data_IF_418574866835
#
_entry.id   IF_418574866835
#
_cell.length_a   1.000
_cell.length_b   1.000
_cell.length_c   1.000
_cell.angle_alpha   90.00
_cell.angle_beta   90.00
_cell.angle_gamma   90.00
#
_symmetry.space_group_name_H-M   'P 1'
#
loop_
_entity.id
_entity.type
_entity.pdbx_description
1 polymer ?
#
# COMPACT_ATOMS: atom_id res chain seq x y z
N UNK A 1 -12.99 14.97 -3.09
CA UNK A 1 -12.85 13.96 -2.36
C UNK A 1 -11.28 13.96 -2.16
N UNK A 2 -10.47 14.65 -1.42
CA UNK A 2 -9.37 14.09 -0.70
C UNK A 2 -9.05 13.08 -0.03
N UNK A 3 -7.70 12.48 -0.82
CA UNK A 3 -7.53 11.30 -0.23
C UNK A 3 -5.72 11.40 0.04
N UNK A 4 -5.23 10.96 1.26
CA UNK A 4 -3.78 10.90 1.15
C UNK A 4 -3.30 9.07 1.38
N UNK A 5 -2.20 8.90 0.95
CA UNK A 5 -1.94 7.88 0.96
C UNK A 5 -0.33 7.70 1.63
N UNK A 6 -0.52 6.87 2.36
CA UNK A 6 1.34 6.99 3.29
C UNK A 6 1.31 5.46 3.60
N UNK A 7 2.81 5.21 3.39
CA UNK A 7 3.50 3.84 3.05
C UNK A 7 4.59 3.61 4.05
N UNK A 8 4.94 2.61 4.31
CA UNK A 8 6.36 2.45 4.63
C UNK A 8 6.55 3.08 6.29
N UNK A 9 5.27 3.16 7.09
CA UNK A 9 6.25 3.81 8.46
C UNK A 9 7.33 3.17 9.34
N UNK A 10 6.90 1.64 9.51
CA UNK A 10 7.53 1.28 10.23
C UNK A 10 7.62 1.68 11.57
N UNK A 11 6.24 1.78 12.45
CA UNK A 11 6.21 2.10 13.98
C UNK A 11 6.60 0.80 14.36
N UNK A 12 6.95 0.90 15.74
CA UNK A 12 7.28 0.26 16.81
C UNK A 12 7.38 0.98 17.76
N UNK A 13 6.85 0.31 18.95
CA UNK A 13 7.04 0.83 20.39
C UNK A 13 8.40 0.36 21.08
N UNK A 14 9.27 -0.62 20.55
CA UNK A 14 10.62 -0.96 20.97
C UNK A 14 11.56 -1.11 20.14
N UNK A 15 11.09 -0.82 18.85
CA UNK A 15 12.55 -0.41 17.44
C UNK A 15 12.12 0.95 17.18
N UNK A 16 12.47 2.01 18.00
CA UNK A 16 11.77 3.35 17.61
C UNK A 16 12.59 3.97 16.60
N UNK A 17 13.39 3.12 15.80
CA UNK A 17 14.82 4.26 15.13
C UNK A 17 13.82 4.84 14.33
N UNK A 18 13.02 4.93 13.77
CA UNK A 18 12.35 5.78 12.75
C UNK A 18 11.37 6.47 12.96
N UNK A 19 10.72 6.50 14.49
CA UNK A 19 9.86 7.02 14.92
C UNK A 19 9.84 8.75 15.12
N UNK A 20 10.52 9.25 15.26
CA UNK A 20 10.92 10.39 14.90
C UNK A 20 10.32 11.59 13.58
N UNK A 21 9.72 10.56 12.63
CA UNK A 21 8.89 10.73 11.55
C UNK A 21 7.89 11.16 11.59
N UNK A 22 7.70 9.48 12.62
CA UNK A 22 5.78 10.17 12.39
C UNK A 22 5.01 11.02 12.88
N UNK A 23 5.73 12.08 13.75
CA UNK A 23 4.73 13.07 14.68
C UNK A 23 4.83 14.42 13.59
N UNK A 24 6.11 14.84 12.62
CA UNK A 24 5.71 15.23 11.26
C UNK A 24 5.02 15.22 10.64
N UNK A 25 5.19 13.65 10.45
CA UNK A 25 3.89 13.25 9.31
C UNK A 25 2.48 13.11 9.76
N UNK A 26 2.20 13.10 10.89
CA UNK A 26 0.78 13.00 11.75
C UNK A 26 0.26 14.61 11.83
N UNK A 27 0.93 15.40 11.76
CA UNK A 27 0.86 17.14 11.74
C UNK A 27 0.17 17.46 10.40
N UNK A 28 0.98 16.70 9.56
CA UNK A 28 1.05 17.12 7.69
C UNK A 28 -0.22 16.85 7.58
N UNK A 29 -0.38 15.14 7.58
CA UNK A 29 -1.39 14.89 7.54
C UNK A 29 -2.61 15.30 8.00
N UNK A 30 -3.20 15.86 9.28
CA UNK A 30 -3.87 16.79 9.57
C UNK A 30 -3.76 18.04 8.78
N UNK A 31 -2.93 18.61 8.56
CA UNK A 31 -2.88 19.86 7.34
C UNK A 31 -3.22 19.92 6.38
N UNK A 32 -2.95 18.27 5.49
CA UNK A 32 -4.04 18.18 4.35
C UNK A 32 -5.25 18.06 4.32
N UNK A 33 -6.35 18.05 5.80
CA UNK A 33 -7.67 17.90 5.26
C UNK A 33 -8.38 16.68 5.03
N UNK A 34 -7.32 15.30 4.96
CA UNK A 34 -8.27 14.68 3.84
C UNK A 34 -9.40 13.87 4.64
N UNK A 35 -10.45 13.47 3.28
CA UNK A 35 -11.60 12.47 3.75
C UNK A 35 -11.47 11.24 4.14
N UNK A 36 -9.87 10.63 3.54
CA UNK A 36 -9.67 9.59 3.86
C UNK A 36 -8.31 8.88 3.86
N UNK A 37 -7.63 8.38 4.91
CA UNK A 37 -6.34 7.91 4.91
C UNK A 37 -6.02 6.75 4.26
N UNK A 38 -5.14 6.38 3.60
CA UNK A 38 -5.00 5.11 3.65
C UNK A 38 -3.48 4.66 3.14
N UNK A 39 -3.11 3.36 4.22
CA UNK A 39 -1.90 3.03 4.52
C UNK A 39 -1.75 1.90 3.68
N UNK A 40 -0.60 1.85 2.82
CA UNK A 40 0.25 0.81 1.81
C UNK A 40 1.04 -0.23 2.14
N UNK A 41 0.40 -0.53 3.70
CA UNK A 41 1.60 -1.69 4.38
C UNK A 41 2.99 -1.15 5.18
N UNK A 42 3.37 -2.14 5.69
CA UNK A 42 4.60 -1.96 6.17
C UNK A 42 4.51 -0.78 7.35
N UNK A 43 3.05 -0.94 7.95
CA UNK A 43 2.71 -0.21 8.92
C UNK A 43 3.90 -0.06 9.99
N UNK A 44 4.35 -1.42 10.75
CA UNK A 44 4.99 -1.70 11.68
C UNK A 44 6.42 -2.31 11.56
N UNK A 45 7.64 -1.91 12.38
CA UNK A 45 8.88 -2.65 11.77
C UNK A 45 8.74 -4.27 11.82
N UNK A 46 8.06 -5.16 12.84
CA UNK A 46 7.81 -6.13 12.83
C UNK A 46 6.64 -6.93 13.78
N UNK A 47 5.22 -6.56 12.73
CA UNK A 47 4.10 -7.25 13.22
C UNK A 47 4.10 -8.63 12.88
N UNK A 48 4.75 -9.36 12.03
CA UNK A 48 4.75 -9.87 11.63
C UNK A 48 5.48 -11.46 12.65
N UNK A 49 6.44 -11.05 13.47
CA UNK A 49 6.79 -11.27 14.67
C UNK A 49 6.75 -10.86 16.26
N UNK A 50 6.15 -9.60 15.94
CA UNK A 50 5.78 -8.76 17.40
C UNK A 50 4.95 -8.36 16.82
N UNK A 51 3.30 -8.64 17.96
CA UNK A 51 2.25 -8.79 17.41
C UNK A 51 1.60 -7.30 18.30
N UNK A 52 3.01 -7.10 19.60
CA UNK A 52 2.58 -5.61 20.00
C UNK A 52 2.57 -4.52 19.25
N UNK A 53 3.08 -4.92 18.05
CA UNK A 53 3.61 -3.55 16.84
C UNK A 53 2.28 -3.56 16.29
N UNK A 54 1.66 -4.46 16.44
CA UNK A 54 0.34 -4.10 15.40
C UNK A 54 -0.36 -3.13 16.07
N UNK A 55 -0.83 -3.77 17.44
CA UNK A 55 -1.36 -3.14 18.44
C UNK A 55 -1.42 -1.44 18.12
N UNK A 56 -0.20 -0.91 18.86
CA UNK A 56 0.38 0.11 18.83
C UNK A 56 0.12 0.96 18.05
N UNK A 57 0.91 0.63 16.08
CA UNK A 57 0.40 1.11 15.91
C UNK A 57 -0.71 1.45 14.65
N UNK A 58 -1.67 0.81 15.22
CA UNK A 58 -3.11 0.84 15.22
C UNK A 58 -3.81 1.97 15.93
N UNK A 59 -3.19 1.85 17.13
CA UNK A 59 -3.14 2.96 18.28
C UNK A 59 -3.15 4.51 17.56
N UNK A 60 -1.64 4.41 17.04
CA UNK A 60 -1.18 5.72 16.34
C UNK A 60 -2.41 5.93 15.31
N UNK A 61 -2.52 5.30 14.00
CA UNK A 61 -3.90 5.50 12.90
C UNK A 61 -4.82 6.20 13.94
N UNK A 62 -5.33 5.43 15.04
CA UNK A 62 -6.83 5.59 15.53
C UNK A 62 -6.27 7.49 16.20
N UNK A 63 -5.39 7.59 16.96
CA UNK A 63 -4.81 8.82 17.26
C UNK A 63 -4.83 10.04 16.32
N UNK A 64 -4.69 10.01 15.20
CA UNK A 64 -5.31 11.00 13.68
C UNK A 64 -6.39 11.78 13.79
N UNK A 65 -7.61 10.79 14.35
CA UNK A 65 -8.87 11.32 14.65
C UNK A 65 -9.66 11.06 13.33
N UNK A 66 -8.51 10.90 12.19
CA UNK A 66 -9.04 11.04 10.52
C UNK A 66 -9.51 9.42 10.00
N UNK A 67 -10.72 9.04 9.62
CA UNK A 67 -11.20 7.87 8.88
C UNK A 67 -9.81 7.19 7.76
N UNK A 68 -9.52 6.03 8.06
CA UNK A 68 -8.41 5.45 7.64
C UNK A 68 -8.40 4.10 6.99
N UNK A 69 -7.85 4.05 6.03
CA UNK A 69 -7.88 2.07 5.76
C UNK A 69 -6.54 1.85 5.73
N UNK A 70 -6.16 0.74 5.99
CA UNK A 70 -4.60 0.07 5.63
C UNK A 70 -4.79 -1.25 5.00
N UNK A 71 -3.58 -1.78 3.71
CA UNK A 71 -3.38 -2.87 3.56
C UNK A 71 -1.74 -3.80 4.19
N UNK A 72 -1.92 -4.53 4.33
CA UNK A 72 -0.64 -4.98 5.21
C UNK A 72 0.42 -4.76 4.27
N UNK A 73 1.75 -4.94 4.68
CA UNK A 73 3.03 -4.87 4.13
C UNK A 73 3.92 -6.28 4.94
N UNK A 74 4.93 -6.45 4.28
CA UNK A 74 5.47 -7.51 4.51
C UNK A 74 6.27 -7.69 6.13
N UNK A 75 6.27 -6.64 6.72
CA UNK A 75 6.55 -6.67 8.12
C UNK A 75 5.45 -6.36 8.90
N UNK A 76 4.33 -6.71 8.12
CA UNK A 76 3.15 -6.26 9.38
C UNK A 76 2.65 -8.45 8.96
N UNK A 77 2.22 -9.09 7.98
CA UNK A 77 1.85 -10.69 7.78
C UNK A 77 2.82 -11.16 7.66
N UNK A 78 4.56 -10.87 7.23
CA UNK A 78 5.49 -11.66 7.01
C UNK A 78 5.24 -11.76 5.35
N UNK A 79 5.52 -12.58 4.46
CA UNK A 79 6.63 -12.95 2.86
C UNK A 79 6.99 -14.29 2.94
N UNK A 80 5.96 -15.07 1.71
CA UNK A 80 6.38 -16.01 1.17
C UNK A 80 7.55 -16.10 0.91
N UNK A 81 8.60 -15.45 0.39
CA UNK A 81 10.09 -15.17 0.05
C UNK A 81 11.04 -15.41 1.44
N UNK A 82 10.19 -14.91 2.51
CA UNK A 82 11.21 -15.09 4.03
C UNK A 82 10.57 -16.21 4.41
N UNK A 83 12.12 -16.96 4.99
CA UNK A 83 11.71 -19.00 5.17
C UNK A 83 11.67 -18.47 6.71
N UNK A 84 12.03 -17.44 8.07
CA UNK A 84 11.51 -17.00 9.23
C UNK A 84 10.30 -16.51 9.22
N UNK A 85 9.84 -15.63 8.35
CA UNK A 85 8.55 -14.85 8.82
C UNK A 85 7.55 -15.11 7.28
N UNK A 86 7.18 -16.44 6.70
CA UNK A 86 5.81 -16.68 6.05
C UNK A 86 5.00 -16.15 5.84
N UNK A 87 3.98 -15.44 4.98
CA UNK A 87 2.88 -15.12 5.47
C UNK A 87 1.84 -16.34 5.54
N UNK A 88 1.31 -16.45 6.52
CA UNK A 88 0.19 -17.42 7.04
C UNK A 88 -1.04 -16.69 7.63
N UNK A 89 -1.99 -17.63 7.59
CA UNK A 89 -3.65 -17.79 8.42
C UNK A 89 -3.13 -17.12 9.84
N UNK A 90 -2.68 -17.07 10.74
CA UNK A 90 -2.11 -16.55 11.68
C UNK A 90 -1.72 -15.26 11.94
N UNK A 91 -0.62 -14.60 11.08
CA UNK A 91 -0.25 -13.81 10.99
C UNK A 91 -1.48 -12.57 9.90
N UNK A 92 -2.15 -13.24 9.21
CA UNK A 92 -3.18 -12.37 8.69
C UNK A 92 -4.67 -12.10 9.82
N UNK A 93 -4.71 -13.49 10.62
CA UNK A 93 -5.94 -13.31 12.03
C UNK A 93 -4.71 -11.99 12.90
N UNK A 94 -3.86 -12.43 12.50
CA UNK A 94 -2.97 -10.66 13.79
C UNK A 94 -2.90 -9.49 13.62
N UNK A 95 -3.27 -9.21 11.93
CA UNK A 95 -3.34 -8.21 11.49
C UNK A 95 -5.06 -8.13 11.57
N UNK A 96 -5.83 -9.04 11.23
CA UNK A 96 -7.26 -8.64 11.50
C UNK A 96 -8.50 -7.95 12.48
N UNK A 97 -7.24 -8.27 13.71
CA UNK A 97 -7.76 -7.88 15.24
C UNK A 97 -7.03 -6.43 15.45
N UNK A 98 -6.54 -6.02 14.61
CA UNK A 98 -6.05 -4.53 15.05
C UNK A 98 -6.28 -3.61 13.35
N UNK A 99 -5.71 -4.26 12.34
CA UNK A 99 -6.32 -3.32 11.64
C UNK A 99 -7.74 -3.92 10.92
N UNK A 100 -8.56 -4.49 10.79
CA UNK A 100 -9.58 -4.92 9.89
C UNK A 100 -9.30 -5.97 9.23
N UNK A 101 -9.93 -6.20 8.06
CA UNK A 101 -9.78 -6.93 7.06
C UNK A 101 -8.37 -6.86 6.08
N UNK A 102 -7.57 -7.08 5.61
CA UNK A 102 -6.64 -7.73 4.89
C UNK A 102 -6.76 -6.92 3.46
N UNK A 103 -8.12 -7.14 3.02
CA UNK A 103 -8.46 -6.37 2.25
C UNK A 103 -9.96 -5.84 2.54
N UNK A 104 -10.19 -4.87 1.16
CA UNK A 104 -11.52 -4.25 1.25
C UNK A 104 -11.78 -3.67 0.06
N UNK A 105 -13.22 -3.08 0.23
CA UNK A 105 -13.62 -2.13 -0.73
C UNK A 105 -14.30 -0.91 -0.29
N UNK A 106 -14.53 0.38 -1.16
CA UNK A 106 -14.95 1.10 -0.53
C UNK A 106 -15.40 1.73 -1.85
N UNK A 107 -16.60 2.27 -1.76
CA UNK A 107 -17.95 3.08 -2.81
C UNK A 107 -17.75 4.56 -2.32
N UNK A 108 -17.11 5.35 -3.20
CA UNK A 108 -17.02 6.87 -3.07
C UNK A 108 -18.22 7.44 -4.19
N UNK A 109 -19.16 7.92 -3.88
CA UNK A 109 -19.69 8.53 -4.29
C UNK A 109 -19.80 10.13 -4.06
N UNK A 110 -19.23 11.17 -5.14
CA UNK A 110 -19.09 12.42 -5.06
C UNK A 110 -19.55 12.62 -6.41
N UNK A 111 -21.01 13.55 -6.42
CA UNK A 111 -21.41 14.17 -7.54
C UNK A 111 -22.21 13.24 -8.21
N UNK A 112 -22.01 13.03 -9.67
CA UNK A 112 -22.46 12.26 -11.12
C UNK A 112 -21.41 11.14 -10.82
N UNK A 113 -20.18 11.03 -10.55
CA UNK A 113 -19.03 10.22 -10.62
C UNK A 113 -18.76 9.28 -9.15
N UNK A 114 -18.38 7.97 -9.51
CA UNK A 114 -18.72 7.69 -8.40
C UNK A 114 -16.75 6.47 -8.40
N UNK A 115 -15.98 6.31 -7.56
CA UNK A 115 -15.44 6.10 -7.91
C UNK A 115 -15.34 4.25 -6.19
N UNK A 116 -14.66 3.22 -7.04
CA UNK A 116 -14.33 1.96 -6.27
C UNK A 116 -12.98 1.79 -6.03
N UNK A 117 -12.84 1.93 -4.54
CA UNK A 117 -11.01 1.89 -4.17
C UNK A 117 -11.62 0.76 -3.37
N UNK A 118 -10.22 -0.14 -4.12
CA UNK A 118 -9.91 -1.72 -3.36
C UNK A 118 -8.49 -1.69 -3.25
N UNK A 119 -8.69 -2.27 -1.85
CA UNK A 119 -7.29 -2.27 -0.98
C UNK A 119 -7.27 -4.09 -1.02
N UNK A 120 -5.72 -4.78 -1.16
CA UNK A 120 -5.23 -5.90 -1.83
C UNK A 120 -4.04 -5.92 -0.87
N UNK A 121 -4.41 -7.14 -0.57
CA UNK A 121 -2.77 -8.16 0.61
C UNK A 121 -2.26 -8.61 -0.48
N UNK A 122 -1.03 -8.08 -1.01
CA UNK A 122 0.01 -7.94 -2.08
C UNK A 122 0.74 -9.26 -1.44
N UNK A 123 0.93 -10.08 -0.61
CA UNK A 123 1.99 -10.88 0.84
C UNK A 123 1.10 -12.00 0.06
N UNK A 124 -0.29 -12.13 0.10
CA UNK A 124 -1.30 -13.35 -0.14
C UNK A 124 -0.69 -13.82 -2.06
N UNK A 125 -0.13 -12.85 -2.93
CA UNK A 125 -0.23 -13.10 -4.10
C UNK A 125 0.90 -13.84 -4.69
N UNK A 126 1.00 -15.15 -4.76
CA UNK A 126 1.51 -16.21 -4.87
C UNK A 126 2.27 -17.09 -3.26
N UNK A 127 1.73 -16.97 -2.60
CA UNK A 127 1.95 -17.28 -1.47
C UNK A 127 1.62 -18.84 -0.94
N UNK A 128 1.39 -19.41 -1.93
CA UNK A 128 0.21 -20.82 -1.80
C UNK A 128 -0.93 -20.90 -0.67
N UNK A 129 -1.41 -19.87 0.20
CA UNK A 129 -1.89 -19.79 1.64
C UNK A 129 -3.45 -20.04 0.56
N UNK A 130 -4.63 -20.96 1.38
CA UNK A 130 -5.87 -20.47 1.02
C UNK A 130 -6.55 -19.47 0.69
N UNK A 131 -5.98 -18.13 1.69
CA UNK A 131 -6.62 -16.96 1.74
C UNK A 131 -6.29 -16.56 0.23
N UNK A 132 -5.60 -16.43 -0.78
CA UNK A 132 -4.91 -16.49 -1.72
C UNK A 132 -6.11 -16.78 -2.66
N UNK A 133 -6.62 -17.88 -2.80
CA UNK A 133 -8.05 -18.48 -3.54
C UNK A 133 -9.00 -17.34 -3.54
N UNK A 134 -9.60 -17.57 -2.07
CA UNK A 134 -10.45 -17.02 -1.36
C UNK A 134 -10.20 -14.88 -1.76
N UNK A 135 -8.68 -14.38 -1.52
CA UNK A 135 -8.93 -13.26 -2.33
C UNK A 135 -9.09 -12.67 -3.85
N UNK A 136 -8.64 -13.90 -4.74
CA UNK A 136 -8.59 -13.79 -5.91
C UNK A 136 -10.38 -14.42 -6.60
N UNK A 137 -11.13 -14.78 -5.58
CA UNK A 137 -12.43 -14.99 -5.93
C UNK A 137 -13.36 -13.73 -5.78
N UNK A 138 -12.98 -13.41 -4.33
CA UNK A 138 -13.45 -11.62 -3.80
C UNK A 138 -13.35 -11.21 -4.98
N UNK A 139 -12.09 -10.27 -5.08
CA UNK A 139 -11.46 -9.64 -6.28
C UNK A 139 -12.46 -9.81 -7.29
N UNK A 140 -12.55 -10.93 -8.17
CA UNK A 140 -13.60 -11.00 -9.24
C UNK A 140 -15.24 -10.70 -9.13
N UNK A 141 -15.54 -11.07 -7.98
CA UNK A 141 -17.02 -10.43 -7.04
C UNK A 141 -16.71 -9.22 -7.93
N UNK A 142 -15.64 -8.13 -6.22
CA UNK A 142 -15.63 -6.99 -6.34
C UNK A 142 -15.65 -6.20 -7.67
N UNK A 143 -15.10 -6.44 -8.76
CA UNK A 143 -14.50 -6.10 -10.13
C UNK A 143 -16.35 -6.18 -11.07
N UNK A 144 -16.16 -7.52 -10.85
CA UNK A 144 -17.77 -7.77 -11.54
C UNK A 144 -18.95 -6.55 -11.09
N UNK A 145 -19.16 -6.31 -9.77
CA UNK A 145 -20.32 -5.24 -9.20
C UNK A 145 -19.75 -3.77 -9.40
N UNK A 146 -18.32 -3.73 -9.91
CA UNK A 146 -18.14 -2.08 -10.30
C UNK A 146 -18.89 -1.16 -10.72
N UNK A 147 -19.72 -1.79 -11.84
CA UNK A 147 -20.83 -1.52 -12.92
C UNK A 147 -19.71 -0.33 -13.71
N UNK A 148 -20.54 0.91 -13.39
CA UNK A 148 -19.66 2.38 -14.24
C UNK A 148 -19.07 3.02 -13.37
N UNK A 149 -18.77 2.55 -12.20
CA UNK A 149 -17.33 3.19 -11.29
C UNK A 149 -15.70 3.18 -11.60
N UNK A 150 -14.81 4.32 -11.74
CA UNK A 150 -13.80 4.56 -11.97
C UNK A 150 -12.91 3.57 -10.79
N UNK A 151 -12.54 2.99 -11.01
CA UNK A 151 -11.38 1.77 -9.90
C UNK A 151 -10.11 2.38 -9.86
N UNK A 152 -9.74 2.20 -7.98
CA UNK A 152 -8.50 2.83 -7.89
C UNK A 152 -8.12 1.45 -6.95
N UNK A 153 -7.33 0.67 -7.19
CA UNK A 153 -6.48 -0.67 -6.28
C UNK A 153 -5.24 0.21 -5.60
N UNK A 154 -5.13 0.04 -4.16
CA UNK A 154 -4.27 0.19 -3.15
C UNK A 154 -3.32 -1.35 -2.57
N UNK A 155 -2.36 -1.44 -2.65
CA UNK A 155 -1.74 -2.41 -2.63
C UNK A 155 -0.40 -2.07 -1.82
N UNK A 156 0.81 -3.43 -0.89
CA UNK A 156 1.38 -2.80 -0.73
C UNK A 156 2.90 -2.86 -1.83
N UNK A 157 2.70 -4.10 -2.17
CA UNK A 157 3.72 -4.62 -3.49
C UNK A 157 3.55 -3.76 -5.00
N UNK A 158 3.98 -3.69 -5.54
CA UNK A 158 3.70 -2.73 -6.93
C UNK A 158 3.90 -4.45 -7.99
N UNK A 159 2.91 -3.88 -8.81
CA UNK A 159 2.72 -5.32 -9.51
C UNK A 159 3.85 -5.80 -10.45
N UNK A 160 4.62 -4.80 -11.15
CA UNK A 160 6.06 -4.88 -11.88
C UNK A 160 6.43 -3.32 -11.43
N UNK A 161 7.97 -3.52 -11.63
CA UNK A 161 8.97 -2.77 -11.51
C UNK A 161 9.08 -1.35 -12.76
N UNK A 162 9.34 -2.23 -14.01
CA UNK A 162 9.44 -1.26 -15.43
C UNK A 162 9.00 -1.90 -16.45
N UNK A 163 8.60 -3.45 -16.92
CA UNK A 163 7.67 -4.30 -17.65
C UNK A 163 6.98 -4.83 -17.07
N UNK A 164 5.35 -4.92 -17.60
CA UNK A 164 4.84 -5.90 -16.93
C UNK A 164 5.10 -7.60 -17.34
N UNK A 165 5.99 -7.59 -18.37
CA UNK A 165 6.76 -8.76 -18.78
C UNK A 165 7.57 -9.07 -18.18
N UNK A 166 8.17 -8.58 -17.38
CA UNK A 166 9.53 -9.01 -16.79
C UNK A 166 9.38 -9.85 -15.76
N UNK A 167 10.61 -10.84 -15.58
CA UNK A 167 10.76 -11.68 -14.61
C UNK A 167 10.16 -11.92 -13.47
N UNK A 168 10.42 -13.03 -12.58
CA UNK A 168 10.45 -12.81 -10.97
C UNK A 168 11.42 -12.09 -10.48
N UNK A 169 10.79 -10.92 -9.97
CA UNK A 169 12.14 -10.08 -9.69
C UNK A 169 11.82 -10.35 -7.94
N UNK A 170 11.56 -11.64 -7.41
CA UNK A 170 11.65 -12.09 -6.03
C UNK A 170 11.45 -10.75 -5.27
N UNK A 171 11.10 -10.82 -3.98
CA UNK A 171 11.13 -10.06 -3.29
C UNK A 171 10.47 -8.39 -4.00
N UNK A 172 10.69 -7.83 -4.71
CA UNK A 172 10.68 -6.49 -4.96
C UNK A 172 9.40 -6.10 -6.06
N UNK A 173 8.28 -7.14 -6.63
CA UNK A 173 7.70 -6.82 -7.32
C UNK A 173 6.41 -8.47 -7.38
N UNK A 174 5.03 -7.97 -6.80
CA UNK A 174 3.85 -9.74 -7.40
C UNK A 174 5.00 -10.35 -8.22
N UNK A 175 4.99 -11.76 -8.03
CA UNK A 175 5.16 -12.96 -8.89
C UNK A 175 4.77 -13.07 -10.15
N UNK A 176 5.13 -13.49 -11.18
CA UNK A 176 4.91 -13.25 -12.84
C UNK A 176 3.41 -14.02 -13.30
N UNK A 177 3.12 -15.16 -12.34
CA UNK A 177 1.86 -15.74 -12.35
C UNK A 177 0.62 -14.82 -11.79
N UNK A 178 0.76 -14.70 -10.67
CA UNK A 178 -0.02 -13.77 -10.09
C UNK A 178 -0.68 -12.38 -10.58
N UNK A 179 0.59 -11.58 -11.26
CA UNK A 179 0.68 -10.47 -12.10
C UNK A 179 0.13 -10.48 -13.07
N UNK A 180 0.21 -11.57 -13.95
CA UNK A 180 -0.70 -11.90 -15.13
C UNK A 180 -2.19 -11.84 -15.13
N UNK A 181 -2.77 -13.10 -13.90
CA UNK A 181 -4.21 -12.58 -13.80
C UNK A 181 -4.81 -11.39 -12.98
N UNK A 182 -3.65 -10.27 -12.44
CA UNK A 182 -4.51 -9.01 -11.89
C UNK A 182 -4.00 -8.05 -13.22
N UNK A 183 -3.16 -7.89 -13.94
CA UNK A 183 -2.75 -7.27 -15.28
C UNK A 183 -4.23 -7.41 -15.95
N UNK A 184 -4.54 -9.26 -16.58
CA UNK A 184 -6.15 -9.00 -16.90
C UNK A 184 -7.16 -8.28 -16.61
N UNK A 185 -6.94 -8.12 -15.09
CA UNK A 185 -8.41 -7.96 -14.22
C UNK A 185 -8.30 -5.90 -14.70
N UNK A 186 -6.68 -5.25 -14.42
CA UNK A 186 -6.82 -4.52 -15.06
C UNK A 186 -7.16 -3.74 -16.19
N UNK A 187 -7.06 -4.59 -17.02
CA UNK A 187 -6.91 -4.18 -18.44
C UNK A 187 -8.58 -4.27 -18.74
N UNK A 188 -9.28 -5.31 -18.23
CA UNK A 188 -10.88 -5.79 -18.59
C UNK A 188 -11.97 -4.84 -18.10
N UNK A 189 -11.31 -4.71 -16.38
CA UNK A 189 -11.89 -3.25 -15.81
C UNK A 189 -11.40 -1.91 -16.30
N UNK A 190 -10.56 -1.39 -16.87
CA UNK A 190 -9.80 -0.31 -17.16
C UNK A 190 -9.94 0.20 -15.99
N UNK A 191 -8.76 -0.20 -15.00
CA UNK A 191 -8.70 0.30 -13.51
C UNK A 191 -8.05 1.85 -13.95
N UNK A 192 -8.53 2.83 -12.95
CA UNK A 192 -7.52 4.22 -13.36
C UNK A 192 -6.23 4.42 -12.76
N UNK A 193 -6.61 3.60 -11.58
CA UNK A 193 -5.16 3.86 -10.84
C UNK A 193 -4.56 2.48 -10.05
N UNK A 194 -3.35 2.19 -9.91
CA UNK A 194 -2.87 1.14 -9.08
C UNK A 194 -1.82 1.60 -8.33
N UNK A 195 -1.97 2.01 -7.04
CA UNK A 195 -0.78 2.91 -5.93
C UNK A 195 -0.31 1.49 -5.08
N UNK A 196 0.92 2.07 -4.82
CA UNK A 196 1.78 0.64 -4.04
C UNK A 196 2.90 1.57 -3.59
N UNK A 197 3.47 0.72 -2.05
CA UNK A 197 4.35 1.28 -1.00
C UNK A 197 5.31 0.16 -1.89
N UNK A 198 6.17 -0.05 -0.97
CA UNK A 198 7.16 -1.25 -0.38
C UNK A 198 8.59 -0.82 -1.22
N UNK A 199 8.68 -0.26 -2.35
CA UNK A 199 9.97 0.11 -2.81
C UNK A 199 11.35 1.37 -1.83
N UNK A 200 10.34 2.01 -0.86
CA UNK A 200 10.82 3.38 -0.60
C UNK A 200 11.16 4.41 -1.82
N UNK A 201 10.99 4.25 -2.54
CA UNK A 201 10.86 4.81 -3.92
C UNK A 201 9.73 6.12 -4.04
N UNK A 202 9.62 6.81 -4.76
CA UNK A 202 9.14 7.38 -5.23
C UNK A 202 8.44 7.27 -6.76
N UNK A 203 7.64 6.70 -7.47
CA UNK A 203 7.38 7.05 -9.49
C UNK A 203 6.16 7.13 -9.52
N UNK A 204 5.76 7.65 -10.45
CA UNK A 204 4.36 8.17 -11.12
C UNK A 204 4.62 7.93 -12.48
N UNK A 205 4.16 6.81 -13.47
CA UNK A 205 3.93 6.91 -14.64
C UNK A 205 2.46 5.76 -15.01
N UNK A 206 2.67 5.83 -16.52
CA UNK A 206 1.18 5.39 -16.92
C UNK A 206 2.17 4.18 -18.08
N UNK A 207 0.63 2.96 -17.86
CA UNK A 207 0.80 1.85 -18.53
C UNK A 207 -0.22 1.46 -19.48
N UNK A 208 -1.02 0.98 -20.29
CA UNK A 208 -2.05 1.17 -21.23
C UNK A 208 -3.12 1.28 -20.41
N UNK A 209 -3.04 2.75 -20.16
CA UNK A 209 -4.40 3.67 -19.67
C UNK A 209 -4.56 3.53 -18.17
N UNK A 210 -3.54 2.93 -17.45
CA UNK A 210 -3.76 2.79 -16.37
C UNK A 210 -2.68 3.67 -15.25
N UNK A 211 -2.56 4.42 -14.31
CA UNK A 211 -1.90 5.30 -13.88
C UNK A 211 -1.04 4.09 -13.03
N UNK A 212 -0.36 4.34 -12.73
CA UNK A 212 0.68 3.21 -11.90
C UNK A 212 1.51 4.49 -10.25
N UNK A 213 1.41 4.48 -9.49
CA UNK A 213 2.22 5.32 -8.20
C UNK A 213 2.66 4.63 -7.48
N UNK A 214 3.92 4.59 -7.20
CA UNK A 214 4.80 4.13 -5.87
C UNK A 214 4.94 5.41 -5.20
N UNK A 215 4.24 5.30 -3.75
CA UNK A 215 4.20 5.87 -2.62
C UNK A 215 5.51 5.66 -1.92
N UNK A 216 6.29 6.77 -2.06
CA UNK A 216 8.05 7.24 -0.97
C UNK A 216 7.13 6.72 0.07
N UNK A 217 8.16 6.30 1.04
CA UNK A 217 8.44 5.64 2.40
C UNK A 217 8.15 6.79 3.31
N UNK A 218 7.51 7.02 4.61
CA UNK A 218 7.38 8.20 5.40
C UNK A 218 8.47 7.68 6.85
N UNK A 219 9.38 6.72 6.06
CA UNK A 219 9.88 5.76 7.14
C UNK A 219 11.82 6.55 6.63
N UNK A 220 12.34 5.79 6.25
CA UNK A 220 13.65 5.66 5.75
C UNK A 220 13.35 5.44 4.03
N UNK A 221 15.14 5.58 4.26
CA UNK A 221 15.23 4.85 1.83
C UNK A 221 16.02 3.58 2.37
N UNK A 222 15.97 3.38 1.23
CA UNK A 222 17.08 2.11 1.34
C UNK A 222 18.36 2.13 0.51
N UNK A 223 19.60 1.81 0.72
CA UNK A 223 20.57 2.03 0.25
C UNK A 223 21.26 1.37 -0.78
N UNK A 224 22.04 0.20 -0.64
CA UNK A 224 23.16 -0.05 -1.33
C UNK A 224 22.17 -1.64 -1.35
N UNK A 225 21.87 -2.30 -0.67
CA UNK A 225 20.77 -3.64 -0.90
C UNK A 225 19.74 -3.62 -1.78
N UNK A 226 19.25 -2.22 -2.12
CA UNK A 226 18.06 -2.07 -3.05
C UNK A 226 19.26 -2.40 -4.88
N UNK A 227 18.59 -3.19 -5.37
CA UNK A 227 19.04 -2.85 -6.83
C UNK A 227 18.11 -1.46 -7.65
N UNK A 228 19.37 -1.73 -8.79
CA UNK A 228 18.73 -0.64 -9.17
C UNK A 228 17.56 -0.97 -10.01
N UNK A 229 16.83 -0.13 -10.08
CA UNK A 229 15.21 0.30 -10.53
C UNK A 229 14.93 1.81 -10.78
N UNK A 230 13.73 1.67 -11.81
CA UNK A 230 13.29 2.96 -11.65
C UNK A 230 12.88 3.60 -10.16
N UNK A 231 12.58 4.98 -10.32
CA UNK A 231 12.13 6.39 -9.40
C UNK A 231 12.83 6.76 -7.98
N UNK A 232 12.42 7.66 -8.28
CA UNK A 232 13.22 8.77 -7.04
C UNK A 232 13.43 8.29 -5.85
N UNK A 233 14.77 8.16 -4.75
CA UNK A 233 14.17 7.58 -3.61
C UNK A 233 14.44 8.79 -2.51
N UNK A 234 13.32 9.21 -2.38
CA UNK A 234 13.12 10.60 -1.49
C UNK A 234 11.63 9.64 0.07
N UNK A 235 11.32 10.36 0.34
CA UNK A 235 10.56 10.56 1.32
C UNK A 235 9.17 11.34 1.40
N UNK A 236 8.12 11.17 1.82
CA UNK A 236 7.11 11.74 1.78
C UNK A 236 6.09 11.20 1.67
N UNK A 237 4.88 11.36 1.25
CA UNK A 237 3.19 10.73 0.75
C UNK A 237 2.68 11.11 -0.91
N UNK A 238 1.54 10.59 -0.66
CA UNK A 238 0.67 11.07 -2.23
C UNK A 238 -0.58 11.80 -1.39
N UNK A 239 -0.83 12.87 -2.36
CA UNK A 239 -2.28 13.32 -2.58
C UNK A 239 -3.07 13.29 -3.66
N UNK A 240 -4.09 12.33 -3.49
CA UNK A 240 -4.82 12.44 -4.39
C UNK A 240 -6.20 13.22 -3.99
N UNK A 241 -7.39 13.95 -5.50
CA UNK A 241 -7.87 14.62 -5.46
C UNK A 241 -8.67 14.04 -6.89
N UNK A 242 -9.89 13.55 -5.82
CA UNK A 242 -10.89 12.70 -6.78
C UNK A 242 -12.35 13.94 -7.01
N UNK A 243 -12.31 14.13 -7.91
CA UNK A 243 -13.39 15.03 -8.79
C UNK A 243 -14.15 14.40 -10.23
N UNK A 244 -15.42 15.10 -10.53
CA UNK A 244 -16.37 14.47 -10.72
C UNK A 244 -15.46 13.49 -12.36
N UNK A 245 -14.60 14.34 -13.03
CA UNK A 245 -14.43 13.69 -14.20
C UNK A 245 -12.85 13.09 -14.14
N UNK A 246 -11.83 13.39 -13.40
CA UNK A 246 -10.63 13.45 -13.29
C UNK A 246 -9.86 12.85 -11.51
N UNK A 247 -8.92 11.80 -11.59
CA UNK A 247 -8.21 11.81 -10.71
C UNK A 247 -6.51 12.38 -10.90
N UNK A 248 -6.96 13.65 -9.62
CA UNK A 248 -5.19 14.12 -9.81
C UNK A 248 -4.66 13.63 -8.97
N UNK A 249 -3.15 13.13 -9.02
CA UNK A 249 -2.37 12.71 -8.08
C UNK A 249 -1.14 13.75 -7.85
N UNK A 250 -0.67 13.64 -6.68
CA UNK A 250 0.77 14.66 -6.33
C UNK A 250 1.42 13.69 -5.40
N UNK A 251 3.18 13.40 -5.57
CA UNK A 251 3.52 12.90 -4.62
C UNK A 251 3.80 14.06 -4.24
N UNK A 252 4.01 13.95 -2.44
CA UNK A 252 4.34 15.11 -2.04
C UNK A 252 5.24 15.37 -1.22
N UNK A 253 5.80 16.21 -0.83
CA UNK A 253 7.24 15.93 0.38
C UNK A 253 6.37 16.76 1.43
N UNK A 254 6.75 16.02 2.88
CA UNK A 254 6.40 16.18 3.87
C UNK A 254 7.17 16.91 5.02
N UNK A 255 7.04 17.89 4.81
CA UNK A 255 8.35 18.76 5.69
C UNK A 255 8.61 18.29 7.13
N UNK A 256 9.32 17.94 7.56
CA UNK A 256 10.10 17.76 8.82
C UNK A 256 10.82 16.05 8.89
N UNK A 257 10.40 15.46 7.90
CA UNK A 257 11.12 14.38 7.68
C UNK A 257 12.14 13.90 7.77
N UNK A 258 13.06 13.60 9.15
CA UNK A 258 14.70 13.42 8.77
C UNK A 258 14.69 12.03 7.82
N UNK A 259 15.72 12.27 6.90
CA UNK A 259 15.89 11.15 5.83
C UNK A 259 17.29 10.44 7.11
N UNK A 260 16.54 9.08 7.33
CA UNK A 260 16.75 8.32 7.14
C UNK A 260 17.38 7.06 6.31
N UNK A 261 18.69 6.17 6.51
CA UNK A 261 18.97 5.05 5.67
C UNK A 261 19.02 3.88 6.58
N UNK A 262 18.70 2.47 5.71
CA UNK A 262 18.34 1.38 6.23
C UNK A 262 19.47 0.86 7.03
N UNK A 263 20.79 1.12 6.56
CA UNK A 263 22.14 0.76 6.42
C UNK A 263 23.01 1.71 7.55
N UNK A 264 22.19 2.57 8.41
CA UNK A 264 22.53 3.91 9.25
C UNK A 264 22.72 3.05 10.62
#
# INVERSE_FOLDING_TARGET
MRIVQISDTHLSQDKPHFFDNWAPLAAWIADQHPDLLIHTGDVTVDGAGVQVDLSYSAQLMDELGIRWRAVPGNHDVGDACHARQPVNAERISAWHRHFGRDRWVEDVAEGAQRWRLVGLDALLMGSGEPEEDEQALWLEQVMAEAGERRIAWFLHRPLFLDDPGEGDTGYWSIKPQPRGALLALVRQHRVALVASGHLHKARDFAFEGTRYIWSPASSFLVGAPQPEMPGEKRLGAVVYELNNTTLTARIAEVPGLTQHWIDD
#
